data_IF_850927064811
#
_entry.id   IF_850927064811
#
_cell.length_a   1.000
_cell.length_b   1.000
_cell.length_c   1.000
_cell.angle_alpha   90.00
_cell.angle_beta   90.00
_cell.angle_gamma   90.00
#
_symmetry.space_group_name_H-M   'P 1'
#
loop_
_entity.id
_entity.type
_entity.pdbx_description
1 polymer ?
#
# COMPACT_ATOMS: atom_id res chain seq x y z
N UNK A 1 24.09 -11.82 34.75
CA UNK A 1 25.54 -11.22 35.51
C UNK A 1 25.95 -11.93 35.88
N UNK A 2 27.29 -12.63 36.66
CA UNK A 2 27.95 -13.58 37.20
C UNK A 2 28.85 -13.15 37.90
N UNK A 3 28.53 -13.04 39.42
CA UNK A 3 29.49 -12.68 40.75
C UNK A 3 31.08 -13.80 40.30
N UNK A 4 32.18 -13.44 40.31
CA UNK A 4 33.64 -14.01 39.82
C UNK A 4 33.98 -14.38 41.98
N UNK A 5 34.21 -12.76 42.21
CA UNK A 5 34.74 -12.94 43.69
C UNK A 5 34.54 -11.54 44.34
N UNK A 6 34.70 -11.55 45.60
CA UNK A 6 34.28 -9.74 46.33
C UNK A 6 35.59 -10.16 47.38
N UNK A 7 35.97 -8.83 47.80
CA UNK A 7 36.74 -8.59 48.76
C UNK A 7 36.27 -7.82 49.57
N UNK A 8 36.26 -7.77 50.90
CA UNK A 8 35.64 -7.18 51.40
C UNK A 8 37.24 -6.73 52.68
N UNK A 9 37.38 -5.72 53.32
CA UNK A 9 38.11 -4.69 53.75
C UNK A 9 37.37 -4.51 54.88
N UNK A 10 37.59 -4.29 56.18
CA UNK A 10 36.90 -3.57 57.26
C UNK A 10 35.59 -3.37 57.36
N UNK A 11 34.34 -4.37 56.76
CA UNK A 11 33.38 -4.49 56.91
C UNK A 11 32.62 -4.99 58.02
N UNK A 12 31.95 -4.86 58.98
CA UNK A 12 31.25 -5.10 59.89
C UNK A 12 32.49 -6.45 60.42
N UNK A 13 32.11 -7.62 60.51
CA UNK A 13 33.10 -8.77 61.67
C UNK A 13 34.00 -8.87 59.79
N UNK A 14 34.29 -8.29 59.03
CA UNK A 14 35.43 -8.92 57.74
C UNK A 14 36.44 -7.83 58.07
N UNK A 15 37.38 -8.22 58.91
CA UNK A 15 38.69 -7.85 59.07
C UNK A 15 39.43 -7.42 56.97
N UNK A 16 39.61 -8.87 56.68
CA UNK A 16 40.09 -9.14 55.31
C UNK A 16 39.44 -10.03 54.92
N UNK A 17 38.56 -10.12 53.99
CA UNK A 17 38.37 -11.81 53.49
C UNK A 17 38.00 -11.73 51.61
N UNK A 18 38.42 -12.56 50.81
CA UNK A 18 37.95 -12.85 49.88
C UNK A 18 37.23 -14.19 49.55
N UNK A 19 36.00 -14.09 49.61
CA UNK A 19 35.21 -14.97 48.59
C UNK A 19 35.41 -15.06 47.40
N UNK A 20 35.22 -16.37 46.67
CA UNK A 20 35.35 -16.82 45.72
C UNK A 20 34.14 -17.69 44.91
N UNK A 21 33.31 -17.40 44.41
CA UNK A 21 32.69 -17.95 44.01
C UNK A 21 32.50 -19.34 42.88
N UNK A 22 32.07 -20.34 42.94
CA UNK A 22 32.03 -21.08 41.31
C UNK A 22 30.43 -21.26 41.38
N UNK A 23 30.71 -21.74 39.92
CA UNK A 23 29.51 -22.08 39.17
C UNK A 23 28.41 -23.22 39.73
N UNK A 24 27.10 -22.54 40.10
CA UNK A 24 26.20 -23.06 39.93
C UNK A 24 25.95 -23.00 41.93
N UNK A 25 25.17 -24.07 42.66
CA UNK A 25 24.70 -23.62 43.74
C UNK A 25 26.28 -22.85 44.62
N UNK A 26 25.93 -21.99 44.77
CA UNK A 26 27.38 -21.56 46.47
C UNK A 26 26.16 -21.51 47.88
N UNK A 27 26.63 -21.93 48.96
CA UNK A 27 26.40 -21.97 50.04
C UNK A 27 26.97 -21.42 51.58
N UNK A 28 26.50 -20.20 52.01
CA UNK A 28 27.57 -19.91 53.22
C UNK A 28 27.31 -20.14 54.19
N UNK A 29 28.04 -21.01 54.64
CA UNK A 29 27.27 -21.88 55.85
C UNK A 29 28.34 -21.01 57.31
N UNK A 30 27.73 -21.43 58.17
CA UNK A 30 28.36 -20.92 59.61
C UNK A 30 27.53 -20.39 60.80
N UNK A 31 27.91 -20.09 61.88
CA UNK A 31 27.23 -19.88 62.65
C UNK A 31 26.13 -18.38 62.95
N UNK A 32 25.76 -18.16 63.78
CA UNK A 32 24.93 -16.94 64.19
C UNK A 32 25.92 -15.54 64.01
N UNK A 33 25.94 -14.11 63.95
CA UNK A 33 27.01 -13.33 63.85
C UNK A 33 28.26 -13.55 63.09
N UNK A 34 28.63 -14.65 62.48
CA UNK A 34 29.61 -15.17 61.96
C UNK A 34 30.22 -14.17 60.84
N UNK A 35 29.31 -13.08 60.12
CA UNK A 35 29.27 -12.09 58.82
C UNK A 35 28.40 -12.88 57.82
N UNK A 36 28.21 -14.06 57.58
CA UNK A 36 27.57 -14.57 56.68
C UNK A 36 26.66 -13.27 55.77
N UNK A 37 25.77 -12.77 56.23
CA UNK A 37 24.79 -11.53 55.47
C UNK A 37 25.96 -10.27 55.61
N UNK A 38 26.95 -10.25 56.26
CA UNK A 38 27.67 -8.84 55.61
C UNK A 38 28.39 -9.42 54.64
N UNK A 39 28.48 -10.58 53.48
CA UNK A 39 28.68 -10.82 52.68
C UNK A 39 28.02 -10.03 51.40
N UNK A 40 26.64 -10.62 52.39
CA UNK A 40 25.58 -10.02 50.92
C UNK A 40 25.27 -8.67 51.17
N UNK A 41 25.54 -7.98 52.43
CA UNK A 41 25.44 -6.36 52.45
C UNK A 41 26.46 -5.97 51.79
N UNK A 42 27.80 -6.40 51.98
CA UNK A 42 29.13 -5.90 51.00
C UNK A 42 28.94 -6.16 49.56
N UNK A 43 28.30 -6.62 48.77
CA UNK A 43 27.95 -7.34 47.55
C UNK A 43 26.67 -5.65 47.03
N UNK A 44 26.04 -5.65 47.93
CA UNK A 44 25.09 -4.44 47.68
C UNK A 44 25.39 -3.35 47.87
N UNK A 45 26.31 -3.16 48.79
CA UNK A 45 26.70 -1.68 48.72
C UNK A 45 27.85 -1.41 47.37
N UNK A 46 28.56 -2.45 47.28
CA UNK A 46 29.66 -1.71 46.14
C UNK A 46 29.21 -1.92 44.76
N UNK A 47 27.86 -2.23 44.29
CA UNK A 47 27.21 -2.41 43.34
C UNK A 47 26.30 -0.68 43.48
N UNK A 48 25.64 -0.17 44.39
CA UNK A 48 24.42 0.98 44.24
C UNK A 48 25.24 1.85 45.61
N UNK A 49 26.08 1.68 46.07
CA UNK A 49 26.73 2.59 47.05
C UNK A 49 26.08 2.94 48.26
N UNK A 50 24.62 3.30 47.98
CA UNK A 50 23.41 3.57 49.22
C UNK A 50 23.55 2.54 50.35
N UNK A 51 23.18 2.86 51.35
CA UNK A 51 23.38 2.23 52.49
C UNK A 51 21.61 1.54 52.45
N UNK A 52 21.95 0.74 53.34
CA UNK A 52 20.45 -0.33 53.16
C UNK A 52 19.57 0.04 54.00
N UNK A 53 18.98 1.40 54.45
CA UNK A 53 17.89 1.56 55.07
C UNK A 53 18.41 2.12 56.34
N UNK A 54 19.97 2.22 56.40
CA UNK A 54 20.81 2.32 57.43
C UNK A 54 21.64 3.48 57.56
N UNK A 55 22.63 3.83 58.31
CA UNK A 55 23.63 4.67 58.26
C UNK A 55 24.60 3.64 57.40
N UNK A 56 25.57 4.16 56.69
CA UNK A 56 26.83 3.85 56.63
C UNK A 56 27.66 3.12 57.93
N UNK A 57 27.56 3.74 58.74
CA UNK A 57 28.11 3.15 60.13
C UNK A 57 27.73 1.60 60.84
N UNK A 58 26.68 1.50 59.90
CA UNK A 58 26.35 -0.12 60.36
C UNK A 58 26.98 -0.94 59.16
N UNK A 59 27.84 -0.66 58.11
CA UNK A 59 28.54 -1.16 57.24
C UNK A 59 29.92 -1.15 57.71
N UNK A 60 30.53 -0.16 58.17
CA UNK A 60 31.90 0.01 58.63
C UNK A 60 32.09 -0.78 59.58
N UNK A 61 33.44 -1.27 59.98
CA UNK A 61 33.83 -1.76 61.51
C UNK A 61 34.11 -0.62 62.12
N UNK A 62 34.03 -0.64 63.38
CA UNK A 62 33.68 0.09 64.85
C UNK A 62 35.12 0.24 65.23
N UNK A 63 36.16 -0.09 64.56
CA UNK A 63 37.56 -0.30 65.20
C UNK A 63 38.38 0.23 63.90
N UNK A 64 37.25 0.47 62.54
CA UNK A 64 38.26 1.22 61.76
C UNK A 64 37.98 2.36 60.96
N UNK A 65 38.89 2.86 60.53
CA UNK A 65 39.15 4.47 59.92
C UNK A 65 38.21 4.45 58.36
N UNK A 66 38.93 2.74 57.93
CA UNK A 66 38.13 2.96 56.17
C UNK A 66 37.96 1.56 55.53
N UNK A 67 37.22 1.66 55.24
CA UNK A 67 37.03 -0.02 54.79
C UNK A 67 36.87 0.32 53.35
N UNK A 68 36.98 -1.04 52.64
CA UNK A 68 36.93 -1.32 51.27
C UNK A 68 36.33 -2.55 50.55
N UNK A 69 35.39 -2.31 49.73
CA UNK A 69 35.02 -3.85 49.07
C UNK A 69 34.95 -3.25 47.63
N UNK A 70 35.29 -4.75 46.87
CA UNK A 70 35.67 -5.04 45.65
C UNK A 70 35.05 -6.54 45.24
N UNK A 71 33.99 -6.19 44.35
CA UNK A 71 33.45 -7.49 43.36
C UNK A 71 34.19 -7.65 41.67
N UNK A 72 33.81 -8.84 41.13
CA UNK A 72 34.48 -8.93 40.21
C UNK A 72 33.57 -9.64 39.70
N UNK A 73 32.88 -9.17 38.53
CA UNK A 73 31.85 -9.87 37.59
C UNK A 73 31.51 -10.49 36.62
N UNK A 74 31.23 -11.07 35.59
CA UNK A 74 31.40 -11.79 34.12
C UNK A 74 29.92 -11.26 33.68
N UNK A 75 29.34 -10.34 32.42
CA UNK A 75 28.36 -10.37 31.98
C UNK A 75 28.65 -10.09 30.50
N UNK A 76 28.15 -11.10 29.70
CA UNK A 76 27.77 -11.11 28.38
C UNK A 76 29.65 -10.76 28.01
N UNK A 77 30.27 -12.39 28.42
CA UNK A 77 31.48 -12.43 28.34
C UNK A 77 32.84 -11.48 28.64
N UNK A 78 32.12 -10.55 29.17
CA UNK A 78 33.10 -9.30 29.32
C UNK A 78 33.53 -9.87 30.62
N UNK A 79 34.40 -9.22 31.43
CA UNK A 79 35.17 -8.70 32.99
C UNK A 79 34.88 -7.63 33.60
N UNK A 80 34.33 -7.26 34.46
CA UNK A 80 33.96 -6.24 35.11
C UNK A 80 34.56 -5.88 36.94
N UNK A 81 35.22 -5.12 37.10
CA UNK A 81 35.46 -5.15 38.46
C UNK A 81 34.84 -3.28 39.11
N UNK A 82 34.03 -3.44 40.12
CA UNK A 82 33.37 -2.69 40.91
C UNK A 82 34.57 -2.33 42.75
N UNK A 83 34.78 -1.51 42.48
CA UNK A 83 35.24 -0.90 43.73
C UNK A 83 34.88 0.17 44.64
N UNK A 84 34.18 0.38 45.36
CA UNK A 84 34.32 1.26 46.64
C UNK A 84 34.42 1.21 48.22
N UNK A 85 34.66 2.78 48.66
CA UNK A 85 35.35 2.39 50.18
C UNK A 85 34.44 3.18 50.96
N UNK A 86 34.42 3.24 52.03
CA UNK A 86 33.82 3.71 53.14
C UNK A 86 35.09 4.76 54.05
N UNK A 87 34.69 5.43 54.31
CA UNK A 87 35.54 6.35 55.17
C UNK A 87 34.90 7.05 56.63
N UNK A 88 35.65 7.32 57.12
CA UNK A 88 35.07 7.32 58.90
C UNK A 88 35.90 9.18 58.86
N UNK A 89 34.56 10.39 58.56
CA UNK A 89 35.49 11.61 59.00
C UNK A 89 35.21 12.28 60.24
N UNK A 90 35.45 13.18 60.97
CA UNK A 90 35.40 13.73 62.08
C UNK A 90 33.69 13.01 63.01
N UNK A 91 32.78 13.64 62.26
CA UNK A 91 31.61 13.53 62.86
C UNK A 91 30.51 12.54 61.84
N UNK A 92 30.95 12.16 60.91
CA UNK A 92 29.90 10.77 59.91
C UNK A 92 30.71 9.70 59.15
N UNK A 93 30.25 8.79 58.79
CA UNK A 93 30.79 7.78 57.77
C UNK A 93 30.51 8.46 56.46
N UNK A 94 31.05 8.51 55.33
CA UNK A 94 30.73 8.61 54.12
C UNK A 94 31.41 7.80 52.80
N UNK A 95 31.08 7.87 51.32
CA UNK A 95 31.46 7.07 50.76
C UNK A 95 33.15 7.82 50.15
N UNK A 96 33.85 7.08 49.99
CA UNK A 96 35.79 7.51 49.59
C UNK A 96 35.32 7.63 47.84
N UNK A 97 35.12 8.73 47.69
CA UNK A 97 34.45 8.81 45.78
C UNK A 97 35.49 8.52 44.99
N UNK A 98 37.12 9.11 45.56
CA UNK A 98 38.36 8.91 45.32
C UNK A 98 38.68 7.43 44.99
N UNK A 99 38.07 6.51 45.34
CA UNK A 99 38.41 4.90 45.66
C UNK A 99 37.10 4.45 44.46
N UNK A 100 35.92 4.84 44.31
CA UNK A 100 34.87 4.32 43.15
C UNK A 100 35.40 4.25 41.81
N UNK A 101 35.44 2.98 41.94
CA UNK A 101 36.24 2.55 40.51
C UNK A 101 35.63 1.68 39.69
N UNK A 102 35.33 1.69 38.65
CA UNK A 102 34.40 0.64 37.58
C UNK A 102 35.51 0.28 36.38
N UNK A 103 35.68 -0.82 36.10
CA UNK A 103 36.95 -1.07 35.55
C UNK A 103 35.84 -2.38 34.21
N UNK A 104 36.15 -2.40 33.19
CA UNK A 104 35.81 -3.44 31.82
C UNK A 104 36.99 -3.50 31.46
N UNK A 105 37.30 -5.22 31.42
CA UNK A 105 38.55 -5.95 31.17
C UNK A 105 39.66 -5.31 31.07
N UNK A 106 39.63 -4.29 32.69
CA UNK A 106 40.81 -3.95 33.08
C UNK A 106 41.00 -2.29 32.88
N UNK A 107 40.14 -2.10 31.90
CA UNK A 107 40.45 -0.64 31.21
C UNK A 107 39.36 0.18 32.75
N UNK A 108 39.45 1.32 33.07
CA UNK A 108 38.99 2.24 34.09
C UNK A 108 37.67 2.85 32.90
N UNK A 109 36.04 2.69 33.37
CA UNK A 109 35.15 3.11 32.53
C UNK A 109 34.22 4.04 33.31
N UNK A 110 34.22 4.10 34.60
CA UNK A 110 33.58 5.41 35.20
C UNK A 110 34.56 5.29 36.68
N UNK A 111 34.98 6.49 37.07
CA UNK A 111 35.10 7.16 38.42
C UNK A 111 34.56 8.28 38.92
N UNK A 112 34.28 8.35 40.40
CA UNK A 112 34.63 9.41 40.89
C UNK A 112 33.69 10.32 40.81
N UNK A 113 32.15 9.72 40.56
CA UNK A 113 31.31 10.28 40.81
C UNK A 113 29.94 8.70 40.68
N UNK A 114 28.88 8.59 41.76
CA UNK A 114 28.16 7.76 42.47
C UNK A 114 27.28 7.62 40.70
N UNK A 115 26.59 8.58 40.56
CA UNK A 115 25.49 8.90 39.88
C UNK A 115 25.94 8.20 38.10
N UNK A 116 26.94 8.57 38.06
CA UNK A 116 27.72 7.95 36.60
C UNK A 116 28.26 6.49 36.66
N UNK A 117 28.61 5.71 37.73
CA UNK A 117 29.20 4.52 38.03
C UNK A 117 27.83 3.76 38.18
N UNK A 118 27.04 4.46 38.72
CA UNK A 118 25.47 3.55 38.75
C UNK A 118 24.36 3.25 37.71
N UNK A 119 24.71 4.62 37.00
CA UNK A 119 24.13 4.82 35.60
C UNK A 119 24.80 3.65 34.48
N UNK A 120 26.05 3.36 34.34
CA UNK A 120 27.03 2.89 33.67
C UNK A 120 26.68 1.36 34.36
N UNK A 121 26.56 1.01 35.30
CA UNK A 121 26.11 -0.36 35.93
C UNK A 121 25.03 -0.63 35.40
N UNK A 122 23.81 0.52 35.29
CA UNK A 122 22.67 -0.09 35.36
C UNK A 122 22.58 -0.22 33.43
N UNK A 123 22.86 0.50 32.82
CA UNK A 123 23.14 0.50 31.33
C UNK A 123 24.61 -0.76 30.91
N UNK A 124 24.95 -1.26 31.41
CA UNK A 124 26.20 -2.58 31.32
C UNK A 124 25.30 -4.03 31.66
N UNK A 125 24.56 -4.26 33.10
CA UNK A 125 23.80 -4.70 33.45
C UNK A 125 22.18 -5.08 33.57
N UNK A 126 21.95 -4.34 32.46
CA UNK A 126 20.12 -3.81 33.35
C UNK A 126 19.62 -3.68 34.56
N UNK A 127 20.17 -3.84 35.41
CA UNK A 127 20.15 -4.16 36.85
C UNK A 127 19.98 -2.69 37.29
N UNK A 128 18.45 -2.45 37.30
CA UNK A 128 17.96 -0.94 38.71
C UNK A 128 18.42 -1.73 40.16
N UNK A 129 18.70 -0.49 41.00
CA UNK A 129 18.65 -0.84 42.67
C UNK A 129 17.26 -1.92 43.11
N UNK A 130 15.95 -1.14 42.88
CA UNK A 130 15.22 -1.72 43.06
C UNK A 130 14.88 -3.23 42.79
N UNK A 131 15.33 -3.72 41.60
CA UNK A 131 15.12 -5.02 40.75
C UNK A 131 16.40 -6.00 41.15
N UNK A 132 17.40 -5.16 41.52
CA UNK A 132 18.11 -6.39 42.22
C UNK A 132 17.67 -6.64 43.90
N UNK A 133 16.91 -5.77 44.62
CA UNK A 133 17.08 -5.65 46.07
C UNK A 133 15.54 -6.54 46.09
N UNK A 134 14.78 -6.71 45.19
CA UNK A 134 13.96 -7.07 44.88
C UNK A 134 13.71 -9.08 44.65
N UNK A 135 14.48 -8.57 43.27
CA UNK A 135 14.13 -10.03 42.68
C UNK A 135 15.53 -11.01 42.98
N UNK A 136 16.94 -10.12 42.94
CA UNK A 136 18.09 -10.91 42.75
C UNK A 136 18.65 -11.03 44.32
N UNK A 137 18.91 -10.18 45.60
CA UNK A 137 18.91 -10.57 46.42
C UNK A 137 17.50 -10.09 47.70
N UNK A 138 16.91 -11.53 47.98
CA UNK A 138 15.93 -11.77 48.61
C UNK A 138 16.23 -12.15 49.84
N UNK A 139 15.92 -10.73 50.68
CA UNK A 139 16.38 -10.88 52.25
C UNK A 139 15.62 -11.63 52.87
N UNK A 140 16.03 -12.16 53.84
CA UNK A 140 15.16 -12.90 55.17
C UNK A 140 14.30 -12.06 55.56
N UNK A 141 12.88 -12.98 55.47
CA UNK A 141 11.56 -12.37 55.79
C UNK A 141 10.78 -11.47 54.55
N UNK A 142 11.87 -11.41 53.59
CA UNK A 142 10.72 -10.29 52.66
C UNK A 142 10.18 -11.11 51.72
N UNK A 143 10.28 -12.39 51.60
CA UNK A 143 9.36 -13.60 50.60
C UNK A 143 8.64 -13.73 51.57
N UNK A 144 8.32 -13.98 52.49
CA UNK A 144 7.05 -14.01 53.14
C UNK A 144 6.06 -13.09 53.11
N UNK A 145 6.68 -11.76 53.01
CA UNK A 145 5.69 -10.23 52.48
C UNK A 145 5.35 -10.42 51.15
N UNK A 146 6.02 -11.02 50.21
CA UNK A 146 5.73 -11.33 48.57
C UNK A 146 4.62 -12.14 48.63
N UNK A 147 5.02 -13.40 49.28
CA UNK A 147 3.64 -14.65 49.58
C UNK A 147 2.14 -13.81 49.91
N UNK A 148 2.78 -13.09 51.32
CA UNK A 148 1.55 -12.87 52.25
C UNK A 148 0.33 -11.59 51.32
N UNK A 149 1.04 -10.77 50.51
CA UNK A 149 0.16 -9.76 49.75
C UNK A 149 -0.96 -10.36 48.92
N UNK A 150 -2.30 -9.40 49.02
CA UNK A 150 -2.91 -9.60 48.15
C UNK A 150 -2.94 -10.17 46.68
N UNK A 151 -3.31 -10.79 46.01
CA UNK A 151 -2.64 -10.75 44.83
C UNK A 151 -2.50 -9.44 43.43
N UNK A 152 -3.53 -8.58 44.22
CA UNK A 152 -3.85 -7.25 43.51
C UNK A 152 -2.34 -6.67 43.71
N UNK A 153 -2.44 -6.60 45.01
CA UNK A 153 -1.00 -5.72 45.94
C UNK A 153 -0.02 -6.48 45.02
N UNK A 154 0.39 -7.56 44.96
CA UNK A 154 1.54 -8.27 44.39
C UNK A 154 1.86 -7.99 42.99
N UNK A 155 0.62 -8.07 42.17
CA UNK A 155 0.93 -7.26 40.54
C UNK A 155 1.09 -5.75 40.85
N UNK A 156 0.58 -5.37 41.35
CA UNK A 156 0.93 -3.32 41.28
C UNK A 156 2.47 -3.57 41.85
N UNK A 157 3.25 -4.39 42.59
CA UNK A 157 4.01 -3.86 43.17
C UNK A 157 5.04 -5.02 41.99
N UNK A 158 4.92 -5.62 41.18
CA UNK A 158 5.28 -6.44 39.98
C UNK A 158 5.51 -5.82 39.03
N UNK A 159 4.07 -4.73 38.57
CA UNK A 159 4.15 -3.68 37.76
C UNK A 159 5.41 -2.50 37.87
N UNK A 160 4.70 -2.34 39.22
CA UNK A 160 5.55 -0.92 39.74
C UNK A 160 7.32 -1.30 39.40
N UNK A 161 7.68 -2.35 39.58
CA UNK A 161 9.23 -3.08 39.72
C UNK A 161 9.74 -3.12 37.95
N UNK A 162 8.77 -3.81 37.21
CA UNK A 162 8.85 -3.10 35.73
C UNK A 162 8.53 -1.85 34.84
N UNK A 163 8.16 -1.04 35.73
CA UNK A 163 7.64 -0.12 35.18
C UNK A 163 6.07 0.17 34.43
N UNK A 164 5.59 -1.19 34.15
CA UNK A 164 4.00 -0.99 33.56
C UNK A 164 3.32 -0.07 34.17
N UNK A 165 3.30 0.38 35.19
CA UNK A 165 2.90 1.61 35.88
C UNK A 165 2.83 2.87 35.07
N UNK A 166 4.09 3.01 34.63
CA UNK A 166 4.64 4.46 33.95
C UNK A 166 3.56 4.34 32.59
N UNK A 167 3.50 3.55 31.96
CA UNK A 167 2.66 3.13 31.15
C UNK A 167 1.15 3.00 31.15
N UNK A 168 0.67 2.63 32.52
CA UNK A 168 -0.96 3.19 33.33
C UNK A 168 -1.20 4.18 33.17
N UNK A 169 0.09 5.07 33.90
CA UNK A 169 -0.18 6.66 33.92
C UNK A 169 -0.13 6.96 32.59
N UNK A 170 0.80 7.01 31.86
CA UNK A 170 0.47 7.69 29.96
C UNK A 170 -0.49 7.50 29.38
N UNK A 171 -1.11 6.37 29.72
CA UNK A 171 -2.77 6.03 29.35
C UNK A 171 -3.95 6.84 29.77
N UNK A 172 -4.14 6.54 30.82
CA UNK A 172 -4.59 7.52 31.90
C UNK A 172 -4.58 9.10 31.49
N UNK A 173 -3.33 9.50 31.22
CA UNK A 173 -3.12 10.99 30.70
C UNK A 173 -3.38 11.03 29.37
N UNK A 174 -3.20 10.19 28.51
CA UNK A 174 -3.61 9.77 26.98
C UNK A 174 -5.26 10.06 26.85
N UNK A 175 -6.05 8.96 27.73
CA UNK A 175 -7.58 9.34 27.49
C UNK A 175 -8.03 10.18 27.81
N UNK A 176 -7.27 11.52 29.00
CA UNK A 176 -8.12 12.43 29.19
C UNK A 176 -8.40 13.49 27.53
N UNK A 177 -6.82 13.43 27.24
CA UNK A 177 -6.88 14.14 26.14
C UNK A 177 -7.55 13.55 24.95
N UNK A 178 -8.34 12.30 24.60
CA UNK A 178 -8.97 12.04 23.56
C UNK A 178 -9.97 12.20 23.98
N UNK A 179 -10.44 12.22 24.95
CA UNK A 179 -12.07 12.68 25.48
C UNK A 179 -12.08 13.91 25.06
N UNK A 180 -11.61 14.96 25.47
CA UNK A 180 -11.54 16.78 25.34
C UNK A 180 -11.34 16.40 23.89
N UNK A 181 -10.55 15.95 22.47
CA UNK A 181 -10.30 16.12 21.66
C UNK A 181 -11.87 15.45 20.72
N UNK A 182 -12.49 14.80 21.47
CA UNK A 182 -13.87 13.63 20.63
C UNK A 182 -14.82 15.04 21.19
N UNK A 183 -14.54 15.40 22.38
CA UNK A 183 -15.96 16.48 22.95
C UNK A 183 -15.79 17.87 21.42
N UNK A 184 -14.45 18.21 21.38
CA UNK A 184 -14.31 19.68 20.57
C UNK A 184 -14.72 18.85 18.86
N UNK A 185 -13.90 17.51 18.69
CA UNK A 185 -14.76 17.28 17.11
C UNK A 185 -15.90 17.35 16.71
N UNK A 186 -16.62 16.40 18.03
CA UNK A 186 -18.41 16.34 17.94
C UNK A 186 -18.85 17.72 18.14
N UNK A 187 -18.10 18.81 17.99
CA UNK A 187 -18.53 20.39 17.88
C UNK A 187 -18.54 20.95 16.75
N UNK A 188 -16.95 20.57 16.34
CA UNK A 188 -17.05 20.77 14.96
C UNK A 188 -17.52 20.14 13.40
N UNK A 189 -17.79 18.67 14.20
CA UNK A 189 -18.74 17.79 12.95
C UNK A 189 -20.03 18.82 12.96
N UNK A 190 -20.69 19.17 14.12
CA UNK A 190 -22.23 20.41 13.81
C UNK A 190 -21.99 21.40 13.18
N UNK A 191 -21.25 21.88 13.42
CA UNK A 191 -21.00 23.28 12.82
C UNK A 191 -21.39 23.43 11.45
N UNK A 192 -22.54 24.11 11.03
CA UNK A 192 -23.11 24.38 9.99
C UNK A 192 -22.54 24.84 8.92
N UNK A 193 -21.38 25.35 8.81
CA UNK A 193 -20.49 25.05 7.96
C UNK A 193 -19.91 23.79 6.61
N UNK A 194 -18.96 23.16 8.40
CA UNK A 194 -18.52 21.93 7.63
C UNK A 194 -19.47 20.93 7.32
N UNK A 195 -21.09 20.83 8.17
CA UNK A 195 -21.88 20.05 7.31
C UNK A 195 -22.04 20.83 5.93
N UNK A 196 -22.21 22.06 5.55
CA UNK A 196 -22.25 22.60 4.36
C UNK A 196 -21.54 21.94 3.28
N UNK A 197 -19.97 22.17 3.65
CA UNK A 197 -18.99 22.20 2.64
C UNK A 197 -18.98 20.78 2.29
N UNK A 198 -19.19 19.21 2.95
CA UNK A 198 -19.31 18.05 3.22
C UNK A 198 -20.56 18.00 2.11
N UNK A 199 -21.55 18.58 2.30
CA UNK A 199 -22.70 18.50 1.02
C UNK A 199 -22.83 19.07 -0.06
N UNK A 200 -21.59 19.87 -0.22
CA UNK A 200 -21.51 21.07 -1.59
C UNK A 200 -20.03 19.57 -2.23
N UNK A 201 -19.28 19.00 -1.48
CA UNK A 201 -18.76 18.41 -2.07
C UNK A 201 -19.14 16.87 -2.79
N UNK A 202 -20.64 16.47 -1.61
CA UNK A 202 -21.06 15.30 -2.52
C UNK A 202 -21.43 15.72 -3.74
N UNK A 203 -22.21 17.01 -3.45
CA UNK A 203 -22.98 17.72 -4.76
C UNK A 203 -22.02 17.86 -5.84
N UNK A 204 -20.72 18.44 -5.91
CA UNK A 204 -19.76 18.28 -6.67
C UNK A 204 -19.66 17.03 -7.24
N UNK A 205 -19.14 16.16 -6.35
CA UNK A 205 -19.51 14.96 -7.06
C UNK A 205 -20.02 14.20 -7.90
N UNK A 206 -21.23 14.22 -7.50
CA UNK A 206 -22.32 13.97 -8.31
C UNK A 206 -22.45 14.30 -9.69
N UNK A 207 -22.16 15.98 -9.61
CA UNK A 207 -22.14 16.95 -11.11
C UNK A 207 -21.13 16.41 -11.93
N UNK A 208 -19.69 16.44 -11.08
CA UNK A 208 -19.15 15.52 -12.04
C UNK A 208 -19.28 14.21 -12.78
N UNK A 209 -19.82 13.76 -12.19
CA UNK A 209 -20.37 11.92 -12.46
C UNK A 209 -21.19 12.11 -13.65
N UNK A 210 -22.43 13.02 -13.69
CA UNK A 210 -23.49 13.71 -14.64
C UNK A 210 -22.95 14.34 -15.91
N UNK A 211 -21.72 14.62 -15.28
CA UNK A 211 -21.49 15.63 -16.64
C UNK A 211 -20.57 14.77 -17.69
N UNK A 212 -19.54 13.44 -16.94
CA UNK A 212 -18.96 12.43 -17.08
C UNK A 212 -19.60 11.81 -18.12
N UNK A 213 -21.19 11.43 -17.93
CA UNK A 213 -21.97 10.54 -18.94
C UNK A 213 -22.72 11.51 -19.63
N UNK A 214 -23.06 12.70 -19.42
CA UNK A 214 -23.57 13.70 -20.47
C UNK A 214 -22.11 13.40 -21.56
N UNK A 215 -21.08 13.89 -21.32
CA UNK A 215 -19.91 13.71 -22.36
C UNK A 215 -19.85 12.78 -22.93
N UNK A 216 -19.64 10.86 -22.26
CA UNK A 216 -19.63 10.14 -23.15
C UNK A 216 -21.01 10.09 -24.09
N UNK A 217 -22.20 10.24 -23.85
CA UNK A 217 -23.97 10.50 -24.32
C UNK A 217 -23.24 11.33 -25.69
N UNK A 218 -22.65 12.21 -25.13
CA UNK A 218 -22.96 13.21 -26.53
C UNK A 218 -21.46 12.56 -27.45
N UNK A 219 -20.19 11.79 -27.67
CA UNK A 219 -19.36 10.95 -28.05
C UNK A 219 -19.88 10.26 -28.90
N UNK A 220 -20.73 9.63 -28.21
CA UNK A 220 -21.54 8.40 -28.58
C UNK A 220 -22.74 8.76 -30.01
N UNK A 221 -23.57 10.13 -29.60
CA UNK A 221 -24.35 10.66 -30.50
C UNK A 221 -23.54 11.34 -31.48
N UNK A 222 -22.15 11.76 -31.59
CA UNK A 222 -21.62 12.54 -32.51
C UNK A 222 -21.13 10.76 -33.40
N UNK A 223 -20.52 10.03 -32.53
CA UNK A 223 -20.22 8.89 -33.65
C UNK A 223 -21.68 8.14 -34.37
N UNK A 224 -22.31 7.94 -34.02
CA UNK A 224 -23.39 7.93 -34.51
C UNK A 224 -24.06 8.97 -35.74
N UNK A 225 -23.94 10.64 -35.49
CA UNK A 225 -24.27 10.98 -36.53
C UNK A 225 -23.09 11.16 -37.77
N UNK A 226 -21.94 10.68 -37.00
CA UNK A 226 -20.65 10.59 -38.36
C UNK A 226 -20.94 9.44 -38.92
N UNK A 227 -21.47 8.42 -38.45
CA UNK A 227 -21.85 7.09 -39.44
C UNK A 227 -23.15 7.17 -40.63
N UNK A 228 -24.33 7.94 -39.83
CA UNK A 228 -25.09 8.22 -40.81
C UNK A 228 -25.05 9.10 -41.99
N UNK A 229 -24.11 10.30 -41.52
CA UNK A 229 -23.68 10.96 -42.23
C UNK A 229 -22.69 10.66 -43.92
N UNK A 230 -21.88 9.99 -43.49
CA UNK A 230 -21.19 8.65 -44.29
C UNK A 230 -22.47 7.50 -45.22
N UNK A 231 -23.51 6.98 -44.38
CA UNK A 231 -24.19 6.23 -44.89
C UNK A 231 -24.97 7.04 -45.97
N UNK A 232 -25.75 8.56 -46.01
CA UNK A 232 -26.12 9.45 -46.57
C UNK A 232 -25.25 10.13 -47.87
N UNK A 233 -23.74 10.14 -47.41
CA UNK A 233 -22.81 9.77 -48.81
C UNK A 233 -23.13 8.89 -49.70
N UNK A 234 -23.02 7.92 -49.28
CA UNK A 234 -22.63 6.41 -49.94
C UNK A 234 -23.94 6.52 -50.70
N UNK A 235 -25.12 6.61 -49.83
CA UNK A 235 -26.46 6.33 -50.98
C UNK A 235 -26.61 7.34 -51.88
N UNK A 236 -26.32 9.02 -51.45
CA UNK A 236 -26.51 9.89 -52.34
C UNK A 236 -25.66 9.45 -53.30
N UNK A 237 -24.47 8.97 -53.37
CA UNK A 237 -23.54 8.53 -54.08
C UNK A 237 -23.93 7.54 -55.44
N UNK A 238 -24.94 6.41 -54.65
CA UNK A 238 -25.43 5.01 -55.50
C UNK A 238 -26.47 5.95 -56.13
N UNK A 239 -27.72 7.00 -55.38
CA UNK A 239 -28.36 7.57 -56.17
C UNK A 239 -27.86 8.58 -57.36
N UNK A 240 -27.27 9.13 -57.60
CA UNK A 240 -26.04 9.38 -59.09
C UNK A 240 -26.09 8.58 -59.91
N UNK A 241 -25.58 7.25 -59.13
CA UNK A 241 -25.16 6.31 -60.31
C UNK A 241 -26.35 5.90 -60.88
N UNK A 242 -27.19 5.59 -59.99
CA UNK A 242 -28.50 4.72 -60.75
C UNK A 242 -29.12 5.98 -61.29
N UNK A 243 -29.47 7.07 -61.38
CA UNK A 243 -29.58 7.94 -62.50
C UNK A 243 -29.20 8.17 -63.49
N UNK A 244 -27.65 8.05 -63.52
CA UNK A 244 -26.82 7.83 -64.78
C UNK A 244 -27.35 6.56 -65.28
N UNK A 245 -27.23 5.53 -64.88
CA UNK A 245 -27.96 3.90 -65.63
C UNK A 245 -29.34 4.74 -66.05
N UNK A 246 -30.52 5.09 -65.11
CA UNK A 246 -31.75 5.36 -65.71
C UNK A 246 -31.35 6.45 -67.00
N UNK A 247 -30.66 7.25 -67.27
CA UNK A 247 -30.52 8.03 -68.65
C UNK A 247 -29.97 7.25 -69.45
N UNK A 248 -28.97 6.30 -69.07
CA UNK A 248 -28.23 5.37 -70.09
C UNK A 248 -29.58 4.59 -70.93
N UNK A 249 -29.98 4.12 -69.55
CA UNK A 249 -31.10 2.83 -70.18
C UNK A 249 -32.39 3.55 -71.14
N UNK A 250 -32.77 5.15 -70.87
CA UNK A 250 -33.96 5.92 -71.26
C UNK A 250 -32.78 6.43 -72.99
N UNK A 251 -31.89 6.38 -73.14
CA UNK A 251 -31.19 6.27 -74.35
C UNK A 251 -31.21 5.53 -74.97
N UNK A 252 -30.50 4.51 -74.59
CA UNK A 252 -30.87 2.85 -75.58
C UNK A 252 -32.47 2.45 -75.77
N UNK A 253 -33.09 2.82 -74.57
CA UNK A 253 -34.76 2.43 -74.88
C UNK A 253 -35.14 3.53 -76.51
N UNK A 254 -34.49 4.62 -76.23
CA UNK A 254 -34.94 5.46 -77.66
C UNK A 254 -34.18 5.34 -78.88
N UNK A 255 -32.79 4.51 -78.60
CA UNK A 255 -32.11 3.56 -79.96
C UNK A 255 -32.98 2.62 -80.26
N UNK A 256 -33.26 1.91 -79.66
CA UNK A 256 -34.39 0.63 -79.67
C UNK A 256 -35.76 1.33 -80.33
N UNK A 257 -36.31 1.88 -79.89
CA UNK A 257 -37.44 2.21 -80.76
C UNK A 257 -37.18 3.41 -82.32
N UNK A 258 -35.53 4.10 -81.96
CA UNK A 258 -35.46 4.24 -83.66
C UNK A 258 -35.39 3.30 -84.41
N UNK A 259 -34.39 2.28 -84.20
CA UNK A 259 -33.77 0.86 -84.49
C UNK A 259 -35.61 0.29 -84.64
N UNK A 260 -36.59 0.00 -84.26
CA UNK A 260 -37.96 -0.75 -84.48
C UNK A 260 -38.43 0.13 -85.72
N UNK A 261 -38.70 1.47 -85.54
CA UNK A 261 -39.16 2.40 -86.71
C UNK A 261 -38.85 2.87 -87.83
N UNK A 262 -36.97 2.71 -87.87
CA UNK A 262 -36.55 1.72 -89.13
C UNK A 262 -36.25 0.97 -89.59
N UNK A 263 -36.93 -0.59 -88.63
CA UNK A 263 -36.81 -1.92 -89.20
C UNK A 263 -38.75 -1.45 -89.97
N UNK A 264 -39.33 -1.12 -89.41
CA UNK A 264 -40.65 -1.11 -89.69
C UNK A 264 -40.69 -0.17 -91.39
N UNK A 265 -39.80 1.01 -91.54
CA UNK A 265 -39.60 1.48 -91.99
C UNK A 265 -39.25 0.93 -93.50
N UNK A 266 -37.97 -0.32 -93.43
CA UNK A 266 -37.50 -0.98 -94.10
C UNK A 266 -38.71 -2.20 -94.58
N UNK A 267 -39.16 -2.54 -93.61
CA UNK A 267 -40.52 -3.30 -93.80
C UNK A 267 -41.08 -3.46 -95.01
N UNK A 268 -41.96 -1.48 -94.61
CA UNK A 268 -42.55 -0.82 -95.72
C UNK A 268 -41.91 -0.95 -96.96
N UNK A 269 -40.70 -0.35 -96.70
CA UNK A 269 -40.19 -0.25 -98.38
C UNK A 269 -40.14 -1.36 -98.96
N UNK A 270 -40.21 -3.22 -98.41
CA UNK A 270 -39.91 -4.23 -98.79
C UNK A 270 -41.04 -4.30 -99.77
N UNK A 271 -42.26 -4.23 -98.78
CA UNK A 271 -43.67 -4.29 -99.36
C UNK A 271 -44.00 -3.41 -100.57
N UNK A 272 -43.90 -2.61 -100.67
CA UNK A 272 -44.17 -1.19 -101.91
C UNK A 272 -43.07 -1.82 -103.39
N UNK A 273 -42.00 -2.26 -102.96
CA UNK A 273 -41.39 -2.98 -103.84
C UNK A 273 -41.79 -4.19 -103.98
N UNK A 274 -42.25 -4.73 -103.59
CA UNK A 274 -42.38 -6.10 -103.37
C UNK A 274 -44.18 -5.71 -104.30
N UNK A 275 -44.90 -4.89 -104.28
CA UNK A 275 -45.88 -4.75 -105.19
C UNK A 275 -45.86 -4.11 -106.14
N UNK A 276 -44.82 -3.16 -106.43
CA UNK A 276 -44.24 -2.63 -107.99
C UNK A 276 -43.76 -4.03 -108.25
N UNK A 277 -42.89 -4.89 -108.18
CA UNK A 277 -42.87 -6.11 -109.09
C UNK A 277 -43.74 -6.74 -109.15
N UNK A 278 -44.98 -6.77 -108.14
CA UNK A 278 -46.16 -7.86 -108.72
C UNK A 278 -47.26 -6.79 -110.05
N UNK A 279 -47.02 -5.40 -109.88
CA UNK A 279 -47.70 -4.54 -110.69
C UNK A 279 -46.94 -4.70 -112.21
N UNK A 280 -45.67 -4.49 -112.19
CA UNK A 280 -44.84 -4.31 -113.09
C UNK A 280 -44.59 -5.66 -113.81
N UNK A 281 -44.92 -6.89 -112.99
CA UNK A 281 -45.07 -8.18 -113.97
C UNK A 281 -46.53 -8.25 -114.56
N UNK A 282 -47.53 -7.55 -114.19
CA UNK A 282 -48.95 -7.40 -114.61
C UNK A 282 -49.15 -6.44 -116.30
N UNK A 283 -48.18 -5.82 -115.68
CA UNK A 283 -47.75 -4.56 -116.94
C UNK A 283 -47.34 -5.18 -118.41
N UNK A 284 -45.82 -6.39 -117.49
CA UNK A 284 -45.34 -7.08 -118.58
C UNK A 284 -46.48 -8.21 -119.33
N UNK A 285 -47.62 -8.42 -118.21
CA UNK A 285 -48.45 -9.60 -119.22
C UNK A 285 -48.98 -8.53 -119.94
N UNK A 286 -49.65 -7.70 -119.72
CA UNK A 286 -50.39 -7.04 -121.06
C UNK A 286 -49.81 -6.50 -121.43
N UNK A 287 -48.75 -5.93 -121.59
CA UNK A 287 -47.96 -5.63 -123.34
C UNK A 287 -47.33 -7.29 -124.04
N UNK A 288 -47.56 -8.17 -123.46
CA UNK A 288 -47.17 -9.85 -124.08
C UNK A 288 -48.78 -9.52 -124.47
N UNK A 289 -49.51 -9.33 -123.62
CA UNK A 289 -51.23 -9.90 -124.55
C UNK A 289 -51.43 -8.75 -125.83
N UNK A 290 -51.20 -7.23 -125.40
CA UNK A 290 -51.01 -6.59 -126.79
C UNK A 290 -49.83 -6.60 -127.61
N UNK A 291 -48.81 -7.03 -127.90
CA UNK A 291 -48.24 -8.06 -128.73
C UNK A 291 -49.05 -9.23 -129.59
N UNK A 292 -49.05 -10.12 -128.08
CA UNK A 292 -50.21 -11.14 -129.00
C UNK A 292 -51.31 -10.59 -130.14
N UNK A 293 -52.16 -9.32 -129.11
CA UNK A 293 -53.11 -8.98 -130.31
C UNK A 293 -52.81 -8.10 -131.91
N UNK A 294 -51.66 -7.16 -131.36
CA UNK A 294 -51.24 -7.26 -132.53
C UNK A 294 -50.52 -7.95 -133.62
N UNK A 295 -49.86 -9.15 -133.22
CA UNK A 295 -50.00 -10.43 -134.43
C UNK A 295 -51.11 -10.55 -134.76
N UNK A 296 -52.26 -11.27 -134.00
CA UNK A 296 -53.28 -11.25 -134.55
C UNK A 296 -54.33 -10.51 -135.75
N UNK A 297 -54.15 -8.84 -135.24
CA UNK A 297 -54.12 -8.12 -136.62
C UNK A 297 -53.60 -7.74 -137.72
N UNK A 298 -52.46 -8.89 -137.34
CA UNK A 298 -51.33 -8.74 -138.64
C UNK A 298 -51.59 -9.96 -139.55
N UNK A 299 -52.07 -10.98 -138.84
CA UNK A 299 -52.62 -11.64 -139.58
C UNK A 299 -53.78 -11.64 -140.27
N UNK A 300 -55.06 -11.00 -139.50
CA UNK A 300 -55.99 -10.71 -140.32
C UNK A 300 -56.11 -10.04 -141.32
N UNK A 301 -55.36 -9.00 -141.30
CA UNK A 301 -54.98 -8.09 -142.53
C UNK A 301 -54.34 -8.94 -143.54
N UNK A 302 -53.50 -9.63 -143.87
CA UNK A 302 -52.77 -10.71 -144.76
C UNK A 302 -53.81 -11.45 -145.39
N UNK A 303 -55.13 -12.28 -144.81
CA UNK A 303 -55.99 -12.78 -145.50
C UNK A 303 -57.41 -12.32 -145.84
N UNK A 304 -57.13 -11.05 -145.85
CA UNK A 304 -58.03 -10.10 -146.57
C UNK A 304 -57.63 -9.29 -147.99
N UNK A 305 -56.44 -10.11 -147.81
CA UNK A 305 -55.52 -9.50 -149.28
C UNK A 305 -55.68 -10.43 -150.25
N UNK A 306 -55.76 -11.44 -150.13
CA UNK A 306 -56.06 -12.98 -150.71
C UNK A 306 -57.06 -13.52 -151.60
N UNK A 307 -58.22 -12.44 -151.76
CA UNK A 307 -59.60 -13.13 -152.32
C UNK A 307 -60.02 -11.97 -153.29
N UNK A 308 -59.25 -11.74 -153.89
CA UNK A 308 -59.70 -11.07 -155.49
C UNK A 308 -59.39 -12.69 -155.69
#
# INVERSE_FOLDING_TARGET
MKLVSIKIDNIRSHVKTEVRFSDGFNCLVGGLGQGKSSVLYAFDFVLFGDPLGRSYEYLLREDAEEGKISANFVHNRKTYKIQRALKRGTNSIGQDIDQLKLFQDGKLIASNKNDAVTEELKIITGLDKNIFRELVWVRQEHLKQLIDTTPRQRQKKIDDLFGLSDYENAWSVLQLFQRTYEVEKNVLERDADVIRINKLEDNYCKAVEDFSLTVSQLEDAKTKLAKADSLLADAAAHLESLELLRKTTETLQRKDVQLQTNLNNIKRRFCELNEQNVINNKRLEEQKLQIKRMEKQKKLQLESIEKE
#
